data_IF_345930148542
#
_entry.id   IF_345930148542
#
_cell.length_a   1.000
_cell.length_b   1.000
_cell.length_c   1.000
_cell.angle_alpha   90.00
_cell.angle_beta   90.00
_cell.angle_gamma   90.00
#
_symmetry.space_group_name_H-M   'P 1'
#
loop_
_entity.id
_entity.type
_entity.pdbx_description
1 polymer ?
#
# COMPACT_ATOMS: atom_id res chain seq x y z
N UNK A 1 13.78 20.13 47.70
CA UNK A 1 13.44 20.49 49.12
C UNK A 1 12.47 21.82 49.15
N UNK A 2 11.54 21.72 48.27
CA UNK A 2 10.62 22.97 47.86
C UNK A 2 9.27 21.97 48.07
N UNK A 3 9.52 21.00 47.92
CA UNK A 3 7.62 20.73 47.64
C UNK A 3 6.83 20.78 49.10
N UNK A 4 7.58 21.56 50.08
CA UNK A 4 6.76 21.75 50.79
C UNK A 4 6.61 23.80 51.46
N UNK A 5 6.85 24.09 50.18
CA UNK A 5 6.25 25.59 49.93
C UNK A 5 5.56 25.88 49.11
N UNK A 6 4.94 24.87 47.90
CA UNK A 6 3.99 24.89 47.37
C UNK A 6 2.92 25.37 47.86
N UNK A 7 1.61 26.11 47.33
CA UNK A 7 0.56 25.60 48.02
C UNK A 7 -0.41 24.58 47.78
N UNK A 8 -1.11 24.08 49.01
CA UNK A 8 -1.57 22.47 49.18
C UNK A 8 -2.68 22.74 47.92
N UNK A 9 -2.95 23.74 47.11
CA UNK A 9 -4.00 23.11 46.18
C UNK A 9 -3.54 23.28 44.55
N UNK A 10 -2.10 24.17 44.87
CA UNK A 10 -1.31 24.10 43.16
C UNK A 10 -1.11 22.23 43.56
N UNK A 11 -0.35 21.93 44.85
CA UNK A 11 0.08 20.47 44.98
C UNK A 11 -0.84 19.28 44.36
N UNK A 12 -2.24 19.59 45.17
CA UNK A 12 -3.10 18.75 44.37
C UNK A 12 -3.38 18.93 43.02
N UNK A 13 -3.75 20.04 42.06
CA UNK A 13 -3.72 20.23 40.49
C UNK A 13 -2.38 19.79 40.45
N UNK A 14 -1.29 19.66 40.37
CA UNK A 14 0.02 18.98 39.74
C UNK A 14 -0.25 17.50 39.67
N UNK A 15 -0.72 17.00 41.09
CA UNK A 15 -0.97 15.67 41.22
C UNK A 15 -2.12 14.67 40.54
N UNK A 16 -3.20 16.02 40.30
CA UNK A 16 -4.32 15.18 39.59
C UNK A 16 -3.98 15.12 38.28
N UNK A 17 -3.45 16.16 37.57
CA UNK A 17 -3.12 16.42 36.27
C UNK A 17 -1.92 15.26 36.03
N UNK A 18 -1.33 15.06 36.46
CA UNK A 18 -0.44 14.29 35.98
C UNK A 18 -0.66 12.29 36.03
N UNK A 19 -1.86 12.33 37.39
CA UNK A 19 -2.78 11.52 37.23
C UNK A 19 -3.58 10.67 35.86
N UNK A 20 -4.16 12.32 35.84
CA UNK A 20 -5.03 11.99 34.31
C UNK A 20 -4.09 11.49 33.20
N UNK A 21 -2.70 12.35 32.98
CA UNK A 21 -2.13 12.44 31.86
C UNK A 21 -1.30 11.11 31.93
N UNK A 22 -1.26 10.34 32.96
CA UNK A 22 -0.40 8.73 33.00
C UNK A 22 -1.54 7.92 32.76
N UNK A 23 -3.01 8.11 33.08
CA UNK A 23 -4.23 7.42 32.79
C UNK A 23 -4.20 7.09 31.08
N UNK A 24 -4.44 8.45 31.00
CA UNK A 24 -4.39 8.68 29.24
C UNK A 24 -3.03 8.29 28.54
N UNK A 25 -1.77 8.23 28.86
CA UNK A 25 -0.80 7.36 28.30
C UNK A 25 -1.14 5.93 28.39
N UNK A 26 -1.41 5.18 29.60
CA UNK A 26 -2.03 4.46 29.90
C UNK A 26 -2.88 3.22 28.57
N UNK A 27 -3.97 4.57 28.31
CA UNK A 27 -5.21 4.41 27.20
C UNK A 27 -4.75 3.82 26.10
N UNK A 28 -3.47 5.00 25.73
CA UNK A 28 -2.84 4.96 24.56
C UNK A 28 -1.91 3.70 23.99
N UNK A 29 -1.46 3.30 24.62
CA UNK A 29 -0.75 2.28 25.20
C UNK A 29 -1.50 1.40 24.35
N UNK A 30 -2.39 0.76 25.61
CA UNK A 30 -3.80 0.31 25.44
C UNK A 30 -4.20 -0.49 23.87
N UNK A 31 -4.91 0.68 23.81
CA UNK A 31 -5.52 0.79 22.75
C UNK A 31 -4.14 0.74 20.98
N UNK A 32 -2.94 1.05 21.11
CA UNK A 32 -2.25 0.88 20.09
C UNK A 32 -1.85 -0.50 20.05
N UNK A 33 -1.43 -1.28 21.72
CA UNK A 33 -1.82 -2.81 21.59
C UNK A 33 -2.95 -3.59 20.56
N UNK A 34 -3.98 -2.89 21.16
CA UNK A 34 -4.35 -3.79 20.58
C UNK A 34 -5.27 -3.39 18.88
N UNK A 35 -4.90 -2.74 18.92
CA UNK A 35 -4.53 -2.21 17.04
C UNK A 35 -3.52 -2.82 16.26
N UNK A 36 -1.93 -2.64 16.92
CA UNK A 36 -1.45 -3.57 16.37
C UNK A 36 -1.88 -5.27 16.52
N UNK A 37 -2.38 -5.98 17.40
CA UNK A 37 -2.83 -7.11 17.42
C UNK A 37 -3.80 -7.36 16.52
N UNK A 38 -5.02 -6.47 16.59
CA UNK A 38 -5.86 -6.69 14.82
C UNK A 38 -5.41 -6.63 13.58
N UNK A 39 -4.58 -5.85 13.27
CA UNK A 39 -4.00 -5.35 12.14
C UNK A 39 -3.20 -6.46 11.81
N UNK A 40 -1.92 -7.06 12.75
CA UNK A 40 -0.53 -7.87 12.63
C UNK A 40 -1.30 -9.39 11.69
N UNK A 41 -2.91 -9.34 11.98
CA UNK A 41 -2.97 -11.12 11.56
C UNK A 41 -3.23 -11.09 9.78
N UNK A 42 -3.19 -9.89 9.16
CA UNK A 42 -3.27 -9.74 7.58
C UNK A 42 -1.51 -10.54 7.14
N UNK A 43 -1.46 -11.37 6.56
CA UNK A 43 0.00 -11.96 5.78
C UNK A 43 0.76 -10.86 5.33
N UNK A 44 0.09 -9.52 4.91
CA UNK A 44 1.00 -8.33 4.40
C UNK A 44 0.75 -7.40 4.83
N UNK A 45 0.56 -6.89 6.46
CA UNK A 45 0.60 -6.07 7.39
C UNK A 45 1.94 -4.93 6.89
N UNK A 46 1.75 -3.79 6.41
CA UNK A 46 3.02 -3.27 6.35
C UNK A 46 3.94 -2.59 7.46
N UNK A 47 4.77 -3.78 7.44
CA UNK A 47 5.77 -3.57 8.90
C UNK A 47 6.37 -2.07 9.28
N UNK A 48 6.27 -1.48 8.66
CA UNK A 48 7.28 0.56 8.90
C UNK A 48 5.72 0.86 9.29
N UNK A 49 4.42 0.66 8.98
CA UNK A 49 3.49 1.54 9.26
C UNK A 49 3.13 1.53 10.62
N UNK A 50 2.83 0.59 10.95
CA UNK A 50 3.03 0.54 12.86
C UNK A 50 4.09 1.31 13.45
N UNK A 51 5.29 1.01 12.92
CA UNK A 51 6.19 1.98 13.50
C UNK A 51 6.27 3.50 13.97
N UNK A 52 5.40 4.12 12.96
CA UNK A 52 4.89 5.54 13.05
C UNK A 52 3.75 6.07 14.03
N UNK A 53 2.67 5.52 14.50
CA UNK A 53 1.90 5.31 15.42
C UNK A 53 2.28 4.96 16.80
N UNK A 54 3.21 3.99 16.79
CA UNK A 54 4.14 3.18 17.76
C UNK A 54 5.25 4.89 18.64
N UNK A 55 6.00 5.27 17.44
CA UNK A 55 6.90 6.29 18.11
C UNK A 55 6.18 7.43 18.53
N UNK A 56 5.23 7.85 18.00
CA UNK A 56 4.43 8.96 18.23
C UNK A 56 3.59 8.55 19.55
N UNK A 57 3.55 7.04 19.99
CA UNK A 57 2.73 7.10 21.48
C UNK A 57 4.33 6.76 21.89
N UNK A 58 5.40 6.72 21.84
CA UNK A 58 6.38 6.64 22.90
C UNK A 58 6.51 7.91 23.28
N UNK A 59 6.72 8.63 21.97
CA UNK A 59 7.34 9.81 22.53
C UNK A 59 6.38 10.67 23.32
N UNK A 60 5.06 10.82 23.39
CA UNK A 60 4.04 10.84 24.61
C UNK A 60 3.95 10.64 25.62
N UNK A 61 4.15 9.69 25.77
CA UNK A 61 4.94 9.17 26.94
C UNK A 61 6.04 9.16 27.69
N UNK A 62 6.87 9.71 27.16
CA UNK A 62 8.51 10.40 26.97
C UNK A 62 8.12 11.86 27.58
N UNK A 63 7.35 12.27 26.94
CA UNK A 63 7.07 14.04 27.25
C UNK A 63 6.28 14.02 28.45
N UNK A 64 5.46 13.24 28.99
CA UNK A 64 4.30 12.69 30.07
C UNK A 64 5.89 13.04 31.16
N UNK A 65 6.79 12.19 31.08
CA UNK A 65 7.44 11.28 32.07
C UNK A 65 8.81 12.18 32.32
N UNK A 66 9.24 13.65 31.36
CA UNK A 66 9.78 14.10 31.36
C UNK A 66 8.98 15.68 32.28
N UNK A 67 7.54 15.79 31.35
CA UNK A 67 7.04 17.16 32.30
C UNK A 67 6.81 16.75 33.66
N UNK A 68 6.77 16.04 34.06
CA UNK A 68 6.38 15.19 35.75
C UNK A 68 7.56 15.36 36.49
N UNK A 69 8.85 14.89 36.21
CA UNK A 69 10.50 14.66 36.44
C UNK A 69 10.91 16.16 36.36
N UNK A 70 10.89 16.74 35.62
CA UNK A 70 11.72 18.19 34.90
C UNK A 70 10.52 19.63 35.56
N UNK A 71 9.58 19.46 35.02
CA UNK A 71 9.00 20.49 35.23
C UNK A 71 7.94 20.78 36.74
N UNK A 72 7.54 19.56 37.05
CA UNK A 72 7.29 19.61 38.62
C UNK A 72 7.99 19.05 39.48
N UNK A 73 9.08 18.49 39.80
CA UNK A 73 9.77 18.03 40.63
C UNK A 73 11.40 18.28 41.16
N UNK A 74 11.41 19.03 39.67
CA UNK A 74 13.07 20.17 39.27
C UNK A 74 12.57 21.25 39.54
N UNK A 75 12.01 22.27 38.80
CA UNK A 75 11.51 23.54 38.12
C UNK A 75 10.65 24.07 39.13
N UNK A 76 9.53 23.36 39.68
CA UNK A 76 9.04 23.99 40.19
C UNK A 76 7.54 24.72 40.01
N UNK A 77 7.31 24.34 38.43
CA UNK A 77 6.97 25.71 37.86
C UNK A 77 5.26 25.76 38.34
N UNK A 78 4.66 27.09 38.04
CA UNK A 78 3.16 26.87 38.07
C UNK A 78 2.48 26.42 38.01
N UNK A 79 1.03 25.75 38.59
CA UNK A 79 -0.19 24.92 38.11
C UNK A 79 -0.57 25.60 36.30
N UNK A 80 -0.38 26.69 36.09
CA UNK A 80 -0.90 27.79 35.10
C UNK A 80 0.08 27.00 34.02
N UNK A 81 1.73 27.04 33.93
CA UNK A 81 2.18 26.71 33.22
C UNK A 81 1.93 25.12 33.30
N UNK A 82 2.13 24.67 34.00
CA UNK A 82 2.15 22.89 34.04
C UNK A 82 1.42 22.50 33.03
N UNK A 83 -0.02 23.09 33.38
CA UNK A 83 -1.18 22.84 32.16
C UNK A 83 -1.10 23.29 30.71
N UNK A 84 -0.49 24.56 30.41
CA UNK A 84 -0.11 24.85 29.39
C UNK A 84 1.51 23.45 28.36
N UNK A 85 2.39 23.05 29.23
CA UNK A 85 3.43 22.48 28.83
C UNK A 85 2.72 20.94 28.38
N UNK A 86 1.63 20.48 29.13
CA UNK A 86 0.62 19.41 28.79
C UNK A 86 -0.82 19.26 28.11
N UNK A 87 -0.84 20.51 27.80
CA UNK A 87 -1.17 21.18 26.17
C UNK A 87 -1.01 20.90 25.08
N UNK A 88 0.34 21.64 25.24
CA UNK A 88 0.94 22.01 24.13
C UNK A 88 1.77 19.95 24.02
N UNK A 89 2.12 18.92 24.58
CA UNK A 89 2.24 17.87 24.24
C UNK A 89 1.08 17.16 23.54
N UNK A 90 0.26 17.65 24.36
CA UNK A 90 -1.04 17.06 23.43
C UNK A 90 -1.48 17.03 22.03
N UNK A 91 -0.94 18.59 22.23
CA UNK A 91 -1.31 19.22 20.75
C UNK A 91 -0.68 18.57 19.80
N UNK A 92 1.13 18.74 19.60
CA UNK A 92 2.20 17.70 19.43
C UNK A 92 2.15 16.73 18.90
N UNK A 93 1.16 15.64 19.89
CA UNK A 93 1.03 14.30 19.64
C UNK A 93 -0.27 14.17 18.57
N UNK A 94 -1.24 14.94 19.26
CA UNK A 94 -2.69 15.19 18.23
C UNK A 94 -2.21 15.55 16.73
N UNK A 95 -1.31 16.63 16.74
CA UNK A 95 -0.94 16.62 15.32
C UNK A 95 0.04 15.76 14.38
N UNK A 96 1.15 15.63 14.96
CA UNK A 96 2.15 14.71 15.03
C UNK A 96 1.60 13.04 14.26
N UNK A 97 0.83 12.60 15.14
CA UNK A 97 0.40 11.01 15.35
C UNK A 97 -1.17 11.11 14.13
N UNK A 98 -1.74 12.30 13.85
CA UNK A 98 -2.45 12.83 13.12
C UNK A 98 -1.74 12.60 11.17
N UNK A 99 -0.79 13.25 11.19
CA UNK A 99 -0.16 13.62 10.18
C UNK A 99 0.37 12.27 9.59
N UNK A 100 1.09 11.63 10.85
CA UNK A 100 1.83 10.41 10.60
C UNK A 100 0.66 9.00 10.10
N UNK A 101 -0.57 9.19 10.39
CA UNK A 101 -1.57 8.14 9.94
C UNK A 101 -2.16 8.67 9.37
N UNK A 102 -2.23 9.41 8.37
CA UNK A 102 -2.17 10.47 7.02
C UNK A 102 -1.63 9.27 6.32
N UNK A 103 -0.36 10.05 6.50
CA UNK A 103 0.78 9.39 5.49
C UNK A 103 0.74 7.88 5.43
N UNK A 104 0.39 7.14 6.38
CA UNK A 104 0.67 5.57 6.72
C UNK A 104 -0.83 5.44 5.84
N UNK A 105 -2.00 5.42 6.03
CA UNK A 105 -3.24 5.68 4.88
C UNK A 105 -2.97 5.37 3.13
N UNK A 106 -2.17 6.60 3.03
CA UNK A 106 -1.50 6.78 1.52
C UNK A 106 -0.52 6.14 1.82
N UNK A 107 0.71 6.05 1.63
CA UNK A 107 1.67 4.66 1.61
C UNK A 107 1.23 3.69 1.89
N UNK A 108 0.13 3.32 2.66
CA UNK A 108 -0.08 1.31 2.34
C UNK A 108 -0.82 1.54 1.17
N UNK A 109 -1.82 2.01 0.91
CA UNK A 109 -2.57 2.64 -0.42
C UNK A 109 -2.34 2.36 -1.84
N UNK A 110 -0.96 3.33 -1.86
CA UNK A 110 -0.53 3.35 -2.61
C UNK A 110 0.52 1.76 -3.32
N UNK A 111 1.37 0.69 -2.21
CA UNK A 111 1.83 -0.06 -1.76
C UNK A 111 0.74 -1.32 -1.97
N UNK A 112 -0.11 -1.04 -1.50
CA UNK A 112 -1.43 -2.02 -2.32
C UNK A 112 -2.12 -2.24 -3.96
N UNK A 113 -1.84 -0.73 -4.00
CA UNK A 113 -2.39 -0.53 -5.62
C UNK A 113 -1.20 -1.38 -6.60
N UNK A 114 0.60 -0.52 -6.15
CA UNK A 114 1.52 -1.43 -6.66
C UNK A 114 1.17 -2.62 -7.12
N UNK A 115 0.87 -3.45 -5.79
CA UNK A 115 0.56 -4.93 -5.66
C UNK A 115 0.03 -5.46 -6.23
N UNK A 116 -0.99 -4.99 -6.27
CA UNK A 116 -2.55 -5.30 -7.32
C UNK A 116 -2.02 -5.32 -8.61
N UNK A 117 -1.46 -4.09 -9.32
CA UNK A 117 -0.91 -3.91 -10.37
C UNK A 117 0.12 -5.25 -11.17
N UNK A 118 1.35 -5.18 -10.08
CA UNK A 118 2.01 -6.82 -10.76
C UNK A 118 1.54 -7.65 -10.66
N UNK A 119 0.60 -8.44 -9.73
CA UNK A 119 -0.12 -9.30 -9.64
C UNK A 119 -0.88 -9.77 -10.88
N UNK A 120 -1.53 -8.54 -11.35
CA UNK A 120 -2.15 -8.81 -12.49
C UNK A 120 -1.71 -8.87 -13.75
N UNK A 121 -0.36 -7.80 -13.77
CA UNK A 121 0.27 -8.36 -15.23
C UNK A 121 0.88 -9.66 -14.96
N UNK A 122 1.25 -10.20 -13.80
CA UNK A 122 1.79 -11.72 -13.78
C UNK A 122 0.70 -12.07 -14.13
N UNK A 123 -0.36 -12.19 -13.75
CA UNK A 123 -1.90 -13.34 -14.47
C UNK A 123 -2.05 -13.04 -16.02
N UNK A 124 -1.65 -11.82 -16.59
CA UNK A 124 -1.79 -11.98 -18.14
C UNK A 124 -0.60 -12.37 -18.78
N UNK A 125 0.74 -12.34 -18.18
CA UNK A 125 1.60 -13.44 -18.69
C UNK A 125 1.61 -14.66 -18.68
N UNK A 126 0.92 -14.97 -17.34
CA UNK A 126 0.80 -16.58 -17.44
C UNK A 126 -0.08 -16.86 -18.30
N UNK A 127 -1.32 -16.27 -18.69
CA UNK A 127 -2.36 -16.23 -19.40
C UNK A 127 -1.77 -16.50 -20.82
N UNK A 128 -0.88 -15.92 -21.02
CA UNK A 128 -0.13 -15.95 -22.71
C UNK A 128 0.53 -17.12 -22.46
N UNK A 129 1.73 -17.49 -21.59
CA UNK A 129 1.89 -18.63 -21.36
C UNK A 129 1.36 -19.91 -21.41
N UNK A 130 0.20 -20.01 -21.35
CA UNK A 130 -0.51 -21.34 -21.24
C UNK A 130 -1.50 -21.09 -22.93
N UNK A 131 -1.06 -19.98 -23.50
CA UNK A 131 -1.91 -20.17 -24.51
C UNK A 131 -0.79 -20.62 -25.67
N UNK A 132 0.64 -20.27 -25.54
CA UNK A 132 1.98 -20.59 -25.99
C UNK A 132 2.10 -22.45 -25.91
N UNK A 133 1.67 -22.88 -24.60
CA UNK A 133 2.10 -24.38 -24.46
C UNK A 133 1.04 -24.76 -25.04
N UNK A 134 -0.30 -24.32 -25.22
CA UNK A 134 -1.19 -25.06 -25.86
C UNK A 134 -1.12 -25.08 -27.65
N UNK A 135 -0.45 -24.19 -27.91
CA UNK A 135 -0.15 -23.66 -29.74
C UNK A 135 1.09 -25.21 -29.79
N UNK A 136 2.02 -24.73 -28.47
CA UNK A 136 3.27 -25.77 -29.02
C UNK A 136 2.83 -27.14 -28.92
N UNK A 137 2.21 -27.60 -28.50
CA UNK A 137 1.43 -28.72 -27.82
C UNK A 137 0.62 -29.39 -29.31
N UNK A 138 -0.36 -28.89 -29.82
CA UNK A 138 -0.87 -29.10 -31.33
C UNK A 138 -0.12 -29.98 -32.59
N UNK A 139 -0.45 -30.89 -32.79
CA UNK A 139 -0.04 -31.73 -34.15
C UNK A 139 0.77 -31.09 -34.78
N UNK A 140 0.00 -29.84 -35.35
CA UNK A 140 0.51 -28.96 -36.69
C UNK A 140 1.17 -27.87 -35.78
N UNK A 141 2.38 -28.14 -35.46
CA UNK A 141 2.72 -26.79 -34.65
C UNK A 141 3.88 -26.34 -35.57
N UNK A 142 4.37 -27.27 -36.29
CA UNK A 142 5.01 -26.14 -37.81
C UNK A 142 4.78 -25.22 -38.11
N UNK A 143 3.13 -25.30 -38.76
CA UNK A 143 2.41 -24.38 -39.38
C UNK A 143 2.02 -22.98 -38.96
N UNK A 144 1.55 -23.92 -37.47
CA UNK A 144 1.42 -22.38 -36.33
C UNK A 144 2.99 -21.84 -35.87
N UNK A 145 4.04 -21.62 -36.34
CA UNK A 145 5.59 -21.28 -35.79
C UNK A 145 4.97 -19.40 -35.72
N UNK A 146 4.47 -18.51 -36.76
CA UNK A 146 4.01 -17.26 -36.99
C UNK A 146 3.27 -17.22 -35.76
N UNK A 147 2.41 -17.79 -35.59
CA UNK A 147 1.69 -17.68 -34.44
C UNK A 147 2.61 -17.96 -33.17
N UNK A 148 3.15 -19.00 -32.39
CA UNK A 148 3.92 -18.71 -31.55
C UNK A 148 4.63 -17.96 -31.57
N UNK A 149 5.28 -16.84 -32.29
CA UNK A 149 6.09 -15.59 -32.63
C UNK A 149 5.38 -15.08 -31.71
N UNK A 150 4.52 -14.57 -32.39
CA UNK A 150 3.23 -13.47 -32.28
C UNK A 150 3.51 -13.31 -30.55
N UNK A 151 2.49 -14.61 -30.15
CA UNK A 151 2.14 -14.65 -28.68
C UNK A 151 3.58 -14.94 -27.91
N UNK A 152 4.79 -14.85 -28.23
CA UNK A 152 5.93 -14.97 -27.55
C UNK A 152 6.16 -13.05 -27.53
N UNK A 153 6.01 -12.73 -28.82
CA UNK A 153 5.95 -10.93 -28.61
C UNK A 153 5.17 -10.54 -27.41
N UNK A 154 3.92 -10.95 -27.36
CA UNK A 154 3.01 -10.10 -26.72
C UNK A 154 3.31 -10.58 -25.04
N UNK A 155 4.02 -11.63 -25.14
CA UNK A 155 4.30 -12.51 -23.51
C UNK A 155 5.66 -11.36 -22.80
N UNK A 156 6.77 -11.17 -23.97
CA UNK A 156 7.46 -10.64 -23.81
C UNK A 156 7.40 -9.27 -23.42
N UNK A 157 6.69 -8.47 -24.45
CA UNK A 157 5.64 -7.08 -24.04
C UNK A 157 5.44 -6.94 -22.90
N UNK A 158 4.30 -7.60 -22.20
CA UNK A 158 3.66 -7.75 -21.00
C UNK A 158 4.56 -8.05 -19.87
N UNK A 159 5.72 -8.71 -19.92
CA UNK A 159 6.56 -9.25 -19.33
C UNK A 159 7.46 -7.92 -18.51
N UNK A 160 7.99 -7.05 -19.80
CA UNK A 160 8.98 -6.02 -19.29
C UNK A 160 7.96 -5.07 -19.30
N UNK A 161 7.02 -4.55 -19.48
CA UNK A 161 5.73 -3.49 -19.17
C UNK A 161 5.72 -2.91 -17.87
N UNK A 162 5.72 -1.75 -17.89
CA UNK A 162 6.08 -0.89 -15.93
C UNK A 162 5.14 -1.34 -15.32
N UNK A 163 4.52 -2.25 -14.38
CA UNK A 163 3.19 -2.37 -13.00
C UNK A 163 3.28 -1.08 -12.63
N UNK A 164 3.60 0.21 -12.94
CA UNK A 164 2.73 1.66 -12.43
C UNK A 164 1.83 1.82 -13.33
N UNK A 165 0.84 2.29 -12.69
CA UNK A 165 -0.54 2.44 -13.29
C UNK A 165 -1.20 3.96 -12.78
N UNK A 166 -1.50 4.97 -13.71
CA UNK A 166 -2.39 5.49 -13.26
C UNK A 166 -3.60 5.85 -13.38
N UNK A 167 -4.41 6.05 -12.90
CA UNK A 167 -6.00 6.31 -13.08
C UNK A 167 -6.51 6.98 -14.53
N UNK A 168 -5.15 7.66 -15.00
CA UNK A 168 -5.79 7.89 -16.60
C UNK A 168 -5.21 6.80 -17.45
N UNK A 169 -4.71 5.48 -17.38
CA UNK A 169 -4.55 4.24 -18.12
C UNK A 169 -5.54 3.16 -17.45
N UNK A 170 -6.64 3.23 -16.43
CA UNK A 170 -7.25 2.36 -15.56
C UNK A 170 -8.10 1.27 -16.92
N UNK A 171 -8.64 2.43 -17.59
CA UNK A 171 -9.43 2.00 -18.77
C UNK A 171 -9.22 1.07 -20.22
N UNK A 172 -7.54 1.38 -20.00
CA UNK A 172 -6.54 0.87 -21.79
C UNK A 172 -6.14 -0.55 -20.69
N UNK A 173 -6.09 -0.66 -19.58
CA UNK A 173 -5.68 -1.59 -18.75
C UNK A 173 -6.52 -2.53 -18.77
N UNK A 174 -8.12 -1.97 -18.40
CA UNK A 174 -9.42 -3.06 -18.47
C UNK A 174 -9.38 -3.61 -20.04
N UNK A 175 -8.92 -2.76 -20.99
CA UNK A 175 -9.13 -3.51 -22.20
C UNK A 175 -8.30 -4.55 -22.62
N UNK A 176 -6.80 -4.01 -22.25
CA UNK A 176 -5.68 -5.36 -22.56
C UNK A 176 -5.96 -6.25 -22.09
N UNK A 177 -6.44 -6.35 -20.91
CA UNK A 177 -6.99 -8.31 -19.95
C UNK A 177 -8.32 -8.41 -20.82
N UNK A 178 -9.58 -7.40 -21.35
CA UNK A 178 -10.69 -7.98 -21.69
C UNK A 178 -10.19 -8.85 -23.49
N UNK A 179 -9.21 -8.06 -23.70
CA UNK A 179 -8.44 -8.72 -24.90
C UNK A 179 -7.67 -10.02 -24.91
N UNK A 180 -7.27 -10.40 -23.85
CA UNK A 180 -6.35 -11.31 -23.25
C UNK A 180 -7.12 -12.57 -23.10
N UNK A 181 -7.97 -11.98 -21.93
CA UNK A 181 -9.11 -13.60 -22.05
C UNK A 181 -10.09 -13.52 -23.07
N UNK A 182 -10.07 -12.96 -24.22
CA UNK A 182 -10.91 -13.12 -25.80
C UNK A 182 -9.96 -14.45 -26.39
N UNK A 183 -8.66 -13.68 -26.40
CA UNK A 183 -7.62 -14.53 -27.08
C UNK A 183 -7.67 -15.99 -26.25
N UNK A 184 -7.04 -15.97 -24.64
CA UNK A 184 -7.40 -17.16 -24.18
C UNK A 184 -8.48 -18.22 -24.92
N UNK A 185 -9.80 -17.84 -24.90
CA UNK A 185 -10.96 -18.51 -24.65
C UNK A 185 -11.12 -18.72 -26.35
N UNK A 186 -10.73 -17.89 -27.27
CA UNK A 186 -10.84 -18.13 -28.71
C UNK A 186 -9.28 -19.17 -28.72
N UNK A 187 -8.42 -19.23 -28.33
CA UNK A 187 -7.53 -20.13 -28.70
C UNK A 187 -7.50 -21.99 -27.99
N UNK A 188 -8.20 -21.48 -27.02
CA UNK A 188 -8.07 -23.08 -25.80
C UNK A 188 -9.57 -23.55 -26.59
N UNK A 189 -10.51 -22.87 -26.08
CA UNK A 189 -11.60 -23.53 -26.46
C UNK A 189 -11.90 -24.00 -27.97
N UNK A 190 -10.80 -23.38 -29.17
CA UNK A 190 -11.38 -23.94 -30.23
C UNK A 190 -10.66 -25.24 -30.46
N UNK A 191 -11.20 -26.15 -31.60
CA UNK A 191 -10.78 -27.15 -32.06
C UNK A 191 -9.49 -26.64 -32.88
N UNK A 192 -8.54 -27.75 -33.01
CA UNK A 192 -7.73 -27.63 -33.81
C UNK A 192 -7.09 -27.40 -34.76
N UNK A 193 -8.00 -27.46 -35.74
CA UNK A 193 -8.94 -27.43 -37.12
C UNK A 193 -8.77 -25.78 -37.16
N UNK A 194 -9.58 -25.68 -36.46
CA UNK A 194 -10.01 -24.04 -36.74
C UNK A 194 -9.03 -22.90 -35.76
N UNK A 195 -7.76 -23.22 -35.02
CA UNK A 195 -6.76 -22.81 -35.03
C UNK A 195 -5.67 -22.39 -36.08
N UNK A 196 -5.90 -23.07 -36.69
CA UNK A 196 -4.77 -23.74 -37.95
C UNK A 196 -5.72 -22.27 -39.09
N UNK A 197 -7.10 -22.91 -39.42
CA UNK A 197 -7.76 -21.59 -39.96
C UNK A 197 -7.98 -20.17 -39.89
N UNK A 198 -7.22 -20.01 -38.79
CA UNK A 198 -7.69 -18.80 -37.91
C UNK A 198 -6.42 -18.24 -37.40
N UNK A 199 -5.70 -19.06 -38.38
CA UNK A 199 -4.16 -18.36 -37.28
C UNK A 199 -3.87 -16.77 -37.71
N UNK A 200 -4.22 -16.02 -38.87
CA UNK A 200 -4.34 -14.76 -39.42
C UNK A 200 -5.03 -13.90 -39.13
N UNK A 201 -6.30 -14.24 -38.21
CA UNK A 201 -6.96 -13.28 -37.78
C UNK A 201 -6.78 -13.13 -36.15
N UNK A 202 -6.09 -14.46 -35.58
CA UNK A 202 -5.33 -14.33 -33.98
C UNK A 202 -4.44 -13.64 -34.02
N UNK A 203 -3.30 -13.83 -35.12
CA UNK A 203 -2.31 -12.74 -35.04
C UNK A 203 -2.72 -11.73 -35.92
N UNK A 204 -3.45 -11.12 -35.87
CA UNK A 204 -3.64 -9.68 -36.28
C UNK A 204 -4.48 -8.95 -34.80
N UNK A 205 -5.38 -9.94 -34.45
CA UNK A 205 -5.61 -9.83 -32.67
C UNK A 205 -4.69 -9.15 -31.90
N UNK A 206 -3.07 -10.53 -32.01
CA UNK A 206 -2.29 -10.30 -30.95
C UNK A 206 -1.82 -9.06 -31.22
N UNK A 207 -1.95 -8.49 -32.68
CA UNK A 207 -0.88 -7.24 -32.75
C UNK A 207 -1.92 -6.30 -32.65
N UNK A 208 -3.45 -5.97 -32.79
CA UNK A 208 -4.23 -5.06 -31.99
C UNK A 208 -3.69 -4.72 -30.38
N UNK A 209 -3.53 -6.33 -29.60
CA UNK A 209 -3.03 -6.22 -28.00
C UNK A 209 -2.40 -5.45 -28.09
N UNK A 210 -1.13 -5.82 -29.22
CA UNK A 210 0.72 -4.90 -28.89
C UNK A 210 0.47 -3.45 -29.13
N UNK A 211 -0.61 -2.93 -29.79
CA UNK A 211 -0.47 -1.26 -30.00
C UNK A 211 -1.65 -0.83 -29.05
N UNK A 212 -2.18 -1.58 -28.60
CA UNK A 212 -2.89 -1.43 -26.87
C UNK A 212 -2.30 -1.13 -25.73
N UNK A 213 -0.83 -2.07 -25.51
CA UNK A 213 0.02 -1.71 -25.01
C UNK A 213 1.19 -0.88 -24.99
N UNK A 214 1.13 -0.64 -26.31
CA UNK A 214 2.25 0.61 -26.89
C UNK A 214 1.66 1.67 -26.55
N UNK A 215 0.21 1.99 -26.68
CA UNK A 215 -0.53 3.03 -26.01
C UNK A 215 -0.52 3.37 -24.66
N UNK A 216 -0.79 2.58 -23.90
CA UNK A 216 -0.62 2.34 -22.37
C UNK A 216 0.85 2.58 -22.04
N UNK A 217 1.37 2.38 -22.77
CA UNK A 217 3.36 2.74 -22.21
C UNK A 217 3.65 3.83 -22.90
N UNK A 218 3.01 4.86 -23.78
CA UNK A 218 3.26 6.09 -24.78
C UNK A 218 2.51 7.39 -23.42
N UNK A 219 1.26 6.65 -22.94
CA UNK A 219 0.40 7.21 -21.85
C UNK A 219 1.31 7.35 -20.52
N UNK A 220 1.86 6.20 -20.45
CA UNK A 220 2.68 6.37 -18.86
C UNK A 220 3.67 7.15 -18.95
N UNK A 221 4.45 7.22 -20.33
CA UNK A 221 5.40 7.89 -20.08
C UNK A 221 5.12 9.62 -20.22
N UNK A 222 4.12 9.89 -20.54
CA UNK A 222 3.59 11.56 -20.89
C UNK A 222 3.71 11.89 -18.91
N UNK A 223 2.90 11.11 -18.65
CA UNK A 223 2.40 11.47 -16.96
C UNK A 223 3.89 11.14 -15.79
N UNK A 224 5.32 10.88 -16.42
CA UNK A 224 6.05 10.86 -15.38
C UNK A 224 6.79 12.25 -15.78
#
# INVERSE_FOLDING_TARGET
MAFQLTDSADRAGHFWLTLLTLVFAQVLNFSYMVFTMTKVKEPHSPFPAFTGIGSAVFLYNVAVFVSMFLFWIYLEVSLSWYITIHLLNLLIFVVGGGFSSIFLMTASNKEMVTKNNVNRLKNLVISVEDIIRYVSNLKNKNELEDLANSLEKLRDKLRYSDPETGNEVSVIEEQIENHIDTLVNRVISSKEHMVLKNQEDICTYIQSILDTVDKRNSVLSSIK
#
